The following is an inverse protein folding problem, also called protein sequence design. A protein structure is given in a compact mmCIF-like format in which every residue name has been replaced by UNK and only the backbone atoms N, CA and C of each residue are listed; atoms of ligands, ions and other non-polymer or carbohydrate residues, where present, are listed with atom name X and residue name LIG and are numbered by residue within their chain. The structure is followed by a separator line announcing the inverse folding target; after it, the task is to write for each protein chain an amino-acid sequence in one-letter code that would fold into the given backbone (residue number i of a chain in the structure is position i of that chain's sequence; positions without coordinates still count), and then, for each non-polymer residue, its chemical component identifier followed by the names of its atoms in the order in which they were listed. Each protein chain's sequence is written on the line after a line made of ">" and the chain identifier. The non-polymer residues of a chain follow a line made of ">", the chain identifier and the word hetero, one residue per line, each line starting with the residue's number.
data_IF_364747883584
#
_entry.id   IF_364747883584
#
_cell.length_a   1.000
_cell.length_b   1.000
_cell.length_c   1.000
_cell.angle_alpha   90.00
_cell.angle_beta   90.00
_cell.angle_gamma   90.00
#
_symmetry.space_group_name_H-M   'P 1'
#
loop_
_entity.id
_entity.type
_entity.pdbx_description
1 polymer ?
#
# COMPACT_ATOMS: atom_id res chain seq x y z
N UNK A 1 -7.22 -39.31 41.88
CA UNK A 1 -5.77 -39.50 40.98
C UNK A 1 -5.77 -39.26 39.58
N UNK A 2 -7.05 -40.06 38.92
CA UNK A 2 -7.16 -40.04 37.73
C UNK A 2 -8.12 -38.97 37.02
N UNK A 3 -9.28 -38.31 38.14
CA UNK A 3 -9.93 -37.59 37.67
C UNK A 3 -9.09 -35.74 37.45
N UNK A 4 -8.59 -35.61 38.72
CA UNK A 4 -7.80 -34.91 38.80
C UNK A 4 -6.76 -34.64 37.43
N UNK A 5 -6.08 -35.50 36.80
CA UNK A 5 -5.35 -35.48 35.89
C UNK A 5 -5.83 -34.70 34.55
N UNK A 6 -7.08 -36.02 34.55
CA UNK A 6 -8.26 -35.00 33.23
C UNK A 6 -8.65 -33.84 33.58
N UNK A 7 -9.08 -33.34 34.53
CA UNK A 7 -9.54 -31.95 34.59
C UNK A 7 -7.84 -30.93 34.02
N UNK A 8 -6.86 -31.44 34.68
CA UNK A 8 -5.56 -30.42 34.32
C UNK A 8 -5.43 -30.62 33.24
N UNK A 9 -5.48 -31.91 31.99
CA UNK A 9 -5.01 -31.68 30.84
C UNK A 9 -6.29 -31.11 30.05
N UNK A 10 -7.69 -31.07 30.36
CA UNK A 10 -8.32 -30.48 29.74
C UNK A 10 -8.58 -28.59 30.23
N UNK A 11 -8.19 -28.30 31.47
CA UNK A 11 -7.39 -26.74 31.69
C UNK A 11 -5.87 -26.63 30.65
N UNK A 12 -5.42 -27.46 30.21
CA UNK A 12 -3.94 -26.91 29.61
C UNK A 12 -4.57 -27.00 28.02
N UNK A 13 -5.85 -27.45 27.68
CA UNK A 13 -6.57 -27.46 26.12
C UNK A 13 -7.12 -26.29 26.01
N UNK A 14 -7.64 -25.45 27.22
CA UNK A 14 -7.96 -24.45 26.71
C UNK A 14 -7.47 -23.71 26.78
N UNK A 15 -6.36 -23.62 27.49
CA UNK A 15 -5.66 -22.58 27.35
C UNK A 15 -4.56 -22.03 26.13
N UNK A 16 -4.37 -23.58 25.22
CA UNK A 16 -4.03 -23.33 23.99
C UNK A 16 -4.70 -22.57 22.89
N UNK A 17 -6.05 -22.15 22.80
CA UNK A 17 -6.56 -21.16 21.59
C UNK A 17 -6.48 -19.77 22.38
N UNK A 18 -5.45 -19.37 22.13
CA UNK A 18 -4.65 -18.46 22.25
C UNK A 18 -4.77 -17.33 21.22
N UNK A 19 -5.27 -16.58 21.02
CA UNK A 19 -6.07 -15.63 19.77
C UNK A 19 -4.79 -15.50 18.43
N UNK A 20 -5.10 -15.45 17.55
CA UNK A 20 -4.72 -15.17 16.14
C UNK A 20 -3.64 -14.03 16.76
N UNK A 21 -2.45 -13.89 15.80
CA UNK A 21 -1.56 -13.04 15.84
C UNK A 21 -2.07 -11.24 15.18
N UNK A 22 -1.66 -10.34 15.80
CA UNK A 22 -2.55 -9.38 15.27
C UNK A 22 -1.73 -9.04 13.27
N UNK A 23 -2.75 -8.30 12.77
CA UNK A 23 -2.54 -8.15 11.49
C UNK A 23 -2.43 -6.56 11.47
N UNK A 24 -1.11 -5.97 10.79
CA UNK A 24 -0.83 -4.72 10.48
C UNK A 24 -1.18 -4.30 8.96
N UNK A 25 -1.80 -2.97 9.35
CA UNK A 25 -2.22 -1.93 7.63
C UNK A 25 -1.14 -1.23 7.22
N UNK A 26 -1.09 -1.08 6.15
CA UNK A 26 0.37 0.31 6.11
C UNK A 26 -0.14 0.63 4.93
N UNK A 27 0.09 2.39 4.34
CA UNK A 27 -0.21 2.77 3.78
C UNK A 27 1.25 3.65 3.40
N UNK A 28 1.16 4.08 2.16
CA UNK A 28 2.16 5.09 1.61
C UNK A 28 2.59 6.14 2.61
N UNK A 29 3.27 6.58 2.61
CA UNK A 29 3.46 7.89 3.12
C UNK A 29 3.56 9.10 2.50
N UNK A 30 2.61 10.35 3.01
CA UNK A 30 2.44 11.42 2.25
C UNK A 30 3.02 12.57 2.81
N UNK A 31 3.19 13.78 1.90
CA UNK A 31 3.90 15.22 2.49
C UNK A 31 3.41 15.30 3.93
N UNK A 32 4.19 15.94 4.86
CA UNK A 32 3.33 16.68 6.34
C UNK A 32 2.49 17.67 5.77
N UNK A 33 1.64 18.04 5.86
CA UNK A 33 1.20 19.74 5.75
C UNK A 33 0.18 19.56 4.67
N UNK A 34 -0.43 20.86 4.88
CA UNK A 34 -1.43 21.01 3.68
C UNK A 34 -0.68 21.44 2.44
N UNK A 35 -1.15 20.97 1.56
CA UNK A 35 -0.53 21.36 -0.51
C UNK A 35 -0.98 22.64 -0.37
N UNK A 36 -0.44 23.23 -1.20
CA UNK A 36 -0.55 24.96 -1.58
C UNK A 36 -1.68 24.45 -2.64
N UNK A 37 -2.46 25.46 -2.32
CA UNK A 37 -3.73 25.70 -2.87
C UNK A 37 -3.87 25.89 -4.12
N UNK A 38 -4.58 25.02 -5.15
CA UNK A 38 -4.47 25.15 -7.00
C UNK A 38 -4.95 26.60 -6.86
N UNK A 39 -4.03 27.28 -7.96
CA UNK A 39 -4.23 28.32 -8.56
C UNK A 39 -4.27 27.59 -9.96
N UNK A 40 -4.96 28.78 -11.01
CA UNK A 40 -5.81 28.31 -12.35
C UNK A 40 -4.00 28.55 -12.83
N UNK A 41 -2.66 28.50 -12.52
CA UNK A 41 -1.46 28.77 -13.28
C UNK A 41 -1.70 27.60 -14.24
N UNK A 42 -1.48 27.52 -15.51
CA UNK A 42 -1.16 26.43 -16.08
C UNK A 42 -2.18 25.10 -16.26
N UNK A 43 -1.73 24.21 -17.25
CA UNK A 43 -2.69 22.78 -17.23
C UNK A 43 -2.53 22.26 -16.43
N UNK A 44 -3.91 21.28 -15.55
CA UNK A 44 -3.74 20.52 -14.29
C UNK A 44 -2.45 19.48 -15.21
N UNK A 45 -2.42 18.63 -14.18
CA UNK A 45 -1.24 17.28 -13.83
C UNK A 45 -2.44 16.20 -13.67
N UNK A 46 -2.95 15.56 -14.42
CA UNK A 46 -3.64 13.93 -14.07
C UNK A 46 -2.93 12.43 -14.17
N UNK A 47 -2.84 12.41 -12.43
CA UNK A 47 -2.11 11.36 -12.36
C UNK A 47 -2.89 9.91 -12.29
N UNK A 48 -2.39 8.72 -13.17
CA UNK A 48 -2.81 7.34 -13.63
C UNK A 48 -3.00 6.80 -14.44
N UNK A 49 -3.58 5.96 -14.87
CA UNK A 49 -4.03 5.00 -14.28
C UNK A 49 -2.77 4.56 -13.74
N UNK A 50 -2.52 4.10 -12.85
CA UNK A 50 -1.51 3.24 -12.25
C UNK A 50 -1.54 1.77 -12.22
N UNK A 51 -0.53 1.08 -13.01
CA UNK A 51 -0.66 -0.60 -12.64
C UNK A 51 0.65 -1.18 -12.42
N UNK A 52 0.27 -2.39 -11.81
CA UNK A 52 1.20 -2.94 -10.95
C UNK A 52 1.21 -4.55 -11.53
N UNK A 53 1.96 -5.19 -11.02
CA UNK A 53 2.17 -6.78 -11.51
C UNK A 53 0.86 -7.30 -10.76
N UNK A 54 0.77 -8.50 -11.53
CA UNK A 54 -0.64 -9.42 -10.68
C UNK A 54 -0.01 -9.83 -8.85
N UNK A 55 1.11 -10.16 -9.09
CA UNK A 55 1.72 -10.93 -7.71
C UNK A 55 1.94 -9.55 -6.55
N UNK A 56 0.95 -7.96 -7.16
CA UNK A 56 1.34 -7.28 -5.97
C UNK A 56 -0.21 -6.33 -6.39
N UNK A 57 -1.09 -7.19 -6.67
CA UNK A 57 -2.42 -6.87 -6.64
C UNK A 57 -3.10 -7.52 -5.61
N UNK A 58 -2.44 -8.31 -4.67
CA UNK A 58 -2.94 -8.88 -3.49
C UNK A 58 -2.70 -7.89 -2.71
N UNK A 59 -3.39 -7.97 -1.06
CA UNK A 59 -3.47 -7.15 0.06
C UNK A 59 -2.04 -7.34 0.92
N UNK A 60 -1.27 -8.35 0.70
CA UNK A 60 -0.33 -8.75 1.16
C UNK A 60 1.02 -8.16 0.71
N UNK A 61 1.87 -8.07 1.94
CA UNK A 61 3.03 -7.52 1.81
C UNK A 61 3.94 -8.26 1.09
N UNK A 62 4.53 -8.46 -0.32
CA UNK A 62 5.58 -8.72 -1.39
C UNK A 62 6.83 -8.84 -0.75
N UNK A 63 7.67 -10.31 -0.50
CA UNK A 63 9.05 -10.03 0.16
C UNK A 63 9.41 -11.08 -0.43
N UNK A 64 10.94 -10.57 -1.08
CA UNK A 64 11.99 -11.64 -1.62
C UNK A 64 12.80 -12.87 -0.82
N UNK A 65 12.38 -13.91 -0.96
CA UNK A 65 13.19 -14.74 -0.95
C UNK A 65 14.14 -16.00 -1.81
N UNK A 66 14.94 -14.43 -2.01
CA UNK A 66 15.96 -15.52 -3.29
C UNK A 66 15.76 -14.60 -4.69
N UNK A 67 16.36 -15.59 -5.33
CA UNK A 67 16.52 -14.43 -6.64
C UNK A 67 15.44 -14.59 -7.36
N UNK A 68 14.34 -15.97 -7.44
CA UNK A 68 13.19 -16.02 -8.06
C UNK A 68 11.67 -16.86 -7.09
N UNK A 69 11.86 -16.43 -5.57
CA UNK A 69 10.84 -16.45 -4.80
C UNK A 69 10.37 -15.36 -4.25
N UNK A 70 8.82 -15.30 -4.60
CA UNK A 70 8.36 -14.04 -3.61
C UNK A 70 7.64 -14.93 -2.92
N UNK A 71 7.82 -14.40 -1.12
CA UNK A 71 6.67 -15.09 0.08
C UNK A 71 6.06 -13.49 0.33
N UNK A 72 4.99 -14.01 0.46
CA UNK A 72 3.74 -13.13 1.14
C UNK A 72 3.34 -13.01 2.74
N UNK A 73 3.71 -11.92 3.43
CA UNK A 73 3.49 -11.98 4.69
C UNK A 73 2.30 -11.57 4.98
N UNK A 74 1.43 -12.68 6.08
CA UNK A 74 -0.19 -12.75 5.99
C UNK A 74 -0.51 -11.61 6.96
N UNK A 75 0.60 -11.21 7.96
CA UNK A 75 -0.32 -10.59 8.93
C UNK A 75 0.56 -9.14 8.77
N UNK A 76 1.17 -8.78 7.64
CA UNK A 76 1.56 -7.14 7.08
C UNK A 76 0.95 -6.81 5.95
N UNK A 77 -0.41 -5.77 5.74
CA UNK A 77 -1.00 -5.53 4.84
C UNK A 77 -1.37 -4.48 4.06
N UNK A 78 -1.41 -3.90 2.35
CA UNK A 78 -1.67 -3.00 2.43
C UNK A 78 -2.56 -2.32 2.94
N UNK A 79 -3.07 -1.29 3.38
CA UNK A 79 -5.00 -0.53 4.11
C UNK A 79 -5.14 -0.12 2.81
N UNK A 80 -5.05 -0.13 1.57
CA UNK A 80 -5.58 -0.60 0.08
C UNK A 80 -5.18 -1.44 -0.95
N UNK A 81 -5.57 -1.61 -2.48
CA UNK A 81 -4.78 -1.74 -2.68
C UNK A 81 -4.04 -0.97 -3.49
N UNK A 82 -2.97 -1.83 -3.80
CA UNK A 82 -1.44 -1.12 -3.83
C UNK A 82 -1.65 -0.05 -5.24
N UNK A 83 -2.32 -0.12 -6.25
CA UNK A 83 -2.89 0.99 -6.81
C UNK A 83 -2.98 2.24 -6.60
N UNK A 84 -4.37 2.13 -5.56
CA UNK A 84 -4.78 2.84 -4.86
C UNK A 84 -3.44 3.97 -3.88
N UNK A 85 -2.73 3.02 -3.17
CA UNK A 85 -1.77 3.36 -2.19
C UNK A 85 -1.04 4.46 -2.91
N UNK A 86 -0.66 4.01 -4.15
CA UNK A 86 0.35 4.56 -4.92
C UNK A 86 -0.35 6.06 -5.70
N UNK A 87 -1.63 5.46 -6.38
CA UNK A 87 -2.15 6.70 -7.15
C UNK A 87 -2.45 8.09 -5.86
N UNK A 88 -2.56 7.44 -4.91
CA UNK A 88 -3.08 8.51 -3.47
C UNK A 88 -1.54 9.44 -3.16
N UNK A 89 -0.59 8.87 -2.75
CA UNK A 89 0.82 9.33 -2.63
C UNK A 89 1.46 10.20 -3.42
N UNK A 90 0.97 9.65 -5.10
CA UNK A 90 2.03 10.43 -6.06
C UNK A 90 0.89 11.81 -6.09
N UNK A 91 -0.46 11.83 -5.99
CA UNK A 91 -1.35 12.75 -6.22
C UNK A 91 -0.65 13.84 -4.98
N UNK A 92 -0.74 13.37 -3.75
CA UNK A 92 -0.42 14.29 -3.09
C UNK A 92 1.17 15.24 -3.02
N UNK A 93 2.01 13.63 -3.29
CA UNK A 93 3.42 14.53 -3.25
C UNK A 93 3.73 15.36 -4.48
N UNK A 94 3.06 14.98 -5.67
CA UNK A 94 2.85 16.44 -7.04
C UNK A 94 2.30 17.29 -6.80
N UNK A 95 1.11 17.42 -5.42
CA UNK A 95 0.35 18.76 -5.23
C UNK A 95 1.25 19.51 -4.06
N UNK A 96 1.88 18.97 -3.16
CA UNK A 96 2.70 19.29 -2.32
C UNK A 96 4.38 20.10 -3.35
N UNK A 97 4.19 19.39 -4.17
CA UNK A 97 5.89 19.89 -5.37
C UNK A 97 5.24 20.46 -6.26
N UNK A 98 4.57 21.16 -6.71
CA UNK A 98 3.80 22.34 -7.36
C UNK A 98 2.34 22.66 -7.25
N UNK A 99 2.98 23.52 -5.94
CA UNK A 99 1.63 24.54 -5.47
C UNK A 99 1.37 25.58 -6.96
N UNK A 100 -0.03 25.90 -6.69
CA UNK A 100 -0.40 26.55 -7.59
C UNK A 100 -1.17 26.04 -8.69
N UNK A 101 -0.48 24.51 -9.01
CA UNK A 101 -1.02 23.66 -10.45
C UNK A 101 -1.69 22.83 -9.60
N UNK A 102 -3.30 22.65 -10.38
CA UNK A 102 -4.03 21.86 -9.91
C UNK A 102 -3.49 19.99 -10.23
N UNK A 103 -3.50 19.10 -9.15
CA UNK A 103 -2.81 17.69 -9.51
C UNK A 103 -4.42 16.83 -9.34
N UNK A 104 -4.46 15.79 -10.07
CA UNK A 104 -6.04 15.30 -10.38
C UNK A 104 -5.61 13.87 -10.14
N UNK A 105 -6.22 13.10 -9.64
CA UNK A 105 -6.29 11.27 -9.40
C UNK A 105 -7.15 11.00 -10.96
N UNK A 106 -6.63 9.92 -11.58
CA UNK A 106 -7.37 9.34 -12.07
C UNK A 106 -8.56 8.33 -11.47
N UNK A 107 -9.96 8.16 -12.22
CA UNK A 107 -10.13 8.63 -13.63
C UNK A 107 -10.96 10.07 -14.09
N UNK A 108 -10.16 11.19 -13.36
CA UNK A 108 -11.09 12.20 -13.60
C UNK A 108 -10.66 12.52 -14.74
N UNK A 109 -12.27 13.14 -15.41
CA UNK A 109 -12.05 13.66 -17.23
C UNK A 109 -11.81 15.12 -16.97
N UNK A 110 -10.36 15.09 -18.07
CA UNK A 110 -9.98 16.32 -18.54
C UNK A 110 -9.84 16.04 -20.01
N UNK A 111 -10.00 17.25 -20.74
CA UNK A 111 -9.59 17.26 -21.98
C UNK A 111 -8.62 16.80 -22.53
N UNK A 112 -7.86 16.33 -23.22
CA UNK A 112 -6.59 16.01 -23.64
C UNK A 112 -5.60 16.92 -23.62
N UNK A 113 -6.00 17.98 -24.57
CA UNK A 113 -5.11 19.55 -24.80
C UNK A 113 -5.42 20.65 -23.68
N UNK A 114 -5.93 19.80 -22.68
CA UNK A 114 -5.77 20.88 -21.49
C UNK A 114 -5.40 20.31 -20.37
N UNK A 115 -4.53 19.13 -20.13
CA UNK A 115 -4.42 18.15 -19.37
C UNK A 115 -2.78 17.74 -19.36
N UNK A 116 -2.20 17.76 -18.68
CA UNK A 116 -0.73 17.09 -18.75
C UNK A 116 -1.01 15.77 -18.01
N UNK A 117 -0.45 14.52 -18.86
CA UNK A 117 -1.27 13.37 -18.06
C UNK A 117 0.17 12.55 -17.91
N UNK A 118 0.14 11.70 -16.42
CA UNK A 118 1.27 10.94 -16.14
C UNK A 118 0.57 9.55 -15.52
N UNK A 119 0.62 8.60 -16.75
CA UNK A 119 0.37 7.34 -16.27
C UNK A 119 1.39 6.50 -15.66
N UNK A 120 1.38 5.68 -14.79
CA UNK A 120 2.20 4.82 -14.02
C UNK A 120 2.43 3.36 -14.09
N UNK A 121 3.16 2.85 -14.56
CA UNK A 121 3.98 1.55 -14.38
C UNK A 121 4.77 0.96 -13.82
N UNK A 122 4.47 0.08 -12.57
CA UNK A 122 5.22 -0.65 -11.45
C UNK A 122 5.91 -1.96 -12.11
N UNK A 123 7.03 -2.04 -12.70
CA UNK A 123 7.41 -3.88 -12.47
C UNK A 123 7.55 -4.47 -11.59
N UNK A 124 7.90 -3.55 -10.44
CA UNK A 124 8.80 -4.50 -9.37
C UNK A 124 8.47 -3.48 -8.63
N UNK A 125 7.84 -3.92 -7.07
CA UNK A 125 7.66 -3.22 -5.58
C UNK A 125 7.69 -4.32 -4.79
N UNK A 126 9.49 -4.41 -3.80
CA UNK A 126 9.77 -5.67 -2.95
C UNK A 126 10.61 -5.62 -1.85
N UNK A 127 10.64 -5.87 -0.77
CA UNK A 127 11.42 -6.06 0.02
C UNK A 127 12.35 -7.11 -0.26
N UNK A 128 13.90 -6.72 0.22
CA UNK A 128 14.89 -7.65 0.53
C UNK A 128 15.43 -7.89 2.01
N UNK A 129 15.72 -9.01 2.41
CA UNK A 129 15.81 -9.46 3.35
C UNK A 129 17.50 -8.59 3.72
N UNK A 130 17.17 -7.59 4.73
CA UNK A 130 18.04 -7.08 5.28
C UNK A 130 18.76 -5.92 4.63
N UNK A 131 17.95 -5.77 3.62
CA UNK A 131 18.47 -3.71 2.73
C UNK A 131 16.89 -3.22 2.58
N UNK A 132 16.71 -1.94 1.54
CA UNK A 132 15.94 -0.68 1.59
C UNK A 132 15.22 -1.55 0.60
N UNK A 133 13.54 -1.50 0.28
CA UNK A 133 12.77 -1.37 -0.88
C UNK A 133 13.45 -1.27 -1.86
N UNK A 134 13.18 -1.45 -3.07
CA UNK A 134 13.36 -1.45 -4.15
C UNK A 134 12.34 -1.58 -5.76
#
# INVERSE_FOLDING_TARGET
>A
MRHTAFAFALALLLGACGGSPPVHYHALPTPDGEAGRPAALGAPVVVGPVRVPAFLSRPYIAWRAGDSRLDYDELHRWGSSLEAEVLRALVEHLAHRLPGRGVLAWPTQVPAERALRVAVDIDRLDVVRGGTSR
#
